data_IF_342816146588
#
_entry.id   IF_342816146588
#
_cell.length_a   1.000
_cell.length_b   1.000
_cell.length_c   1.000
_cell.angle_alpha   90.00
_cell.angle_beta   90.00
_cell.angle_gamma   90.00
#
_symmetry.space_group_name_H-M   'P 1'
#
loop_
_entity.id
_entity.type
_entity.pdbx_description
1 polymer ?
#
# COMPACT_ATOMS: atom_id res chain seq x y z
N UNK A 1 -17.14 51.04 -5.30
CA UNK A 1 -17.32 49.74 -4.98
C UNK A 1 -17.00 49.06 -6.18
N UNK A 2 -16.87 47.72 -5.97
CA UNK A 2 -16.26 46.77 -6.77
C UNK A 2 -17.08 45.37 -6.01
N UNK A 3 -17.27 44.41 -7.07
CA UNK A 3 -17.09 42.95 -6.64
C UNK A 3 -16.44 41.95 -7.16
N UNK A 4 -16.65 41.07 -5.93
CA UNK A 4 -15.50 39.54 -6.82
C UNK A 4 -16.68 38.61 -7.21
N UNK A 5 -16.79 37.79 -7.56
CA UNK A 5 -17.66 36.93 -8.70
C UNK A 5 -16.71 35.42 -9.06
N UNK A 6 -17.41 34.24 -8.32
CA UNK A 6 -16.72 32.99 -8.82
C UNK A 6 -17.78 32.60 -10.02
N UNK A 7 -16.81 31.95 -11.10
CA UNK A 7 -17.40 31.23 -11.83
C UNK A 7 -17.00 29.74 -12.02
N UNK A 8 -17.72 28.82 -11.16
CA UNK A 8 -17.76 27.23 -11.17
C UNK A 8 -17.72 26.86 -12.72
N UNK A 9 -19.01 27.11 -13.42
CA UNK A 9 -19.36 27.25 -15.20
C UNK A 9 -19.86 28.40 -15.64
N UNK A 10 -19.57 28.31 -16.43
CA UNK A 10 -20.26 29.30 -17.34
C UNK A 10 -21.67 30.28 -17.33
N UNK A 11 -22.43 29.45 -16.37
CA UNK A 11 -23.73 29.46 -16.18
C UNK A 11 -24.26 30.20 -14.69
N UNK A 12 -23.06 29.32 -13.05
CA UNK A 12 -23.37 30.06 -12.27
C UNK A 12 -22.47 30.84 -11.74
N UNK A 13 -22.75 32.16 -11.05
CA UNK A 13 -21.99 33.46 -10.94
C UNK A 13 -22.54 33.69 -9.32
N UNK A 14 -21.29 32.96 -8.38
CA UNK A 14 -22.18 32.81 -6.93
C UNK A 14 -20.49 33.81 -6.56
N UNK A 15 -21.37 35.03 -5.46
CA UNK A 15 -20.71 35.91 -4.77
C UNK A 15 -19.71 35.18 -3.69
N UNK A 16 -18.66 35.89 -3.59
CA UNK A 16 -17.34 35.82 -3.02
C UNK A 16 -17.23 35.89 -1.43
N UNK A 17 -17.35 36.27 -0.48
CA UNK A 17 -17.43 37.17 0.50
C UNK A 17 -15.91 36.30 1.35
N UNK A 18 -15.18 37.49 1.69
CA UNK A 18 -13.75 37.30 2.79
C UNK A 18 -12.31 36.96 1.73
N UNK A 19 -12.47 37.35 0.27
CA UNK A 19 -11.51 37.41 -0.32
C UNK A 19 -10.62 38.90 -0.21
N UNK A 20 -9.44 38.70 0.04
CA UNK A 20 -8.31 39.34 -0.03
C UNK A 20 -8.01 40.17 -0.76
N UNK A 21 -8.04 41.43 -1.32
CA UNK A 21 -7.75 42.74 -1.94
C UNK A 21 -6.89 43.50 -2.04
N UNK A 22 -5.85 43.54 -2.31
CA UNK A 22 -4.43 44.64 -2.37
C UNK A 22 -4.11 45.20 -3.36
N UNK A 23 -3.31 45.99 -2.50
CA UNK A 23 -2.65 46.49 -4.15
C UNK A 23 -0.92 46.06 -3.86
N UNK A 24 -0.45 45.71 -5.16
CA UNK A 24 0.88 45.27 -5.52
C UNK A 24 1.83 46.30 -4.98
N UNK A 25 2.69 45.45 -3.67
CA UNK A 25 4.28 45.89 -2.86
C UNK A 25 3.54 46.90 -1.72
N UNK A 26 2.65 47.18 -1.83
CA UNK A 26 1.47 48.08 -0.37
C UNK A 26 0.94 47.31 0.26
N UNK A 27 0.84 48.06 1.48
CA UNK A 27 0.01 47.33 2.80
C UNK A 27 -1.37 48.10 2.51
N UNK A 28 -1.77 49.05 1.54
CA UNK A 28 -2.95 48.90 1.22
C UNK A 28 -3.81 48.01 1.40
N UNK A 29 -4.78 47.20 1.43
CA UNK A 29 -5.67 46.28 1.48
C UNK A 29 -6.79 46.39 1.72
N UNK A 30 -8.03 45.54 1.75
CA UNK A 30 -9.24 45.50 1.96
C UNK A 30 -9.74 43.67 1.91
N UNK A 31 -10.94 43.50 2.62
CA UNK A 31 -11.55 42.26 2.57
C UNK A 31 -13.18 42.24 1.83
N UNK A 32 -13.69 41.78 1.05
CA UNK A 32 -15.06 41.65 0.36
C UNK A 32 -15.55 41.24 1.61
N UNK A 33 -17.02 41.94 1.58
CA UNK A 33 -17.89 41.91 2.50
C UNK A 33 -18.38 40.66 2.01
N UNK A 34 -20.23 40.49 2.94
CA UNK A 34 -20.94 38.92 2.77
C UNK A 34 -21.40 38.95 0.97
N UNK A 35 -21.42 39.92 0.65
CA UNK A 35 -22.26 40.32 -0.80
C UNK A 35 -21.04 40.31 -2.21
N UNK A 36 -19.53 39.69 -1.82
CA UNK A 36 -18.83 39.94 -2.45
C UNK A 36 -17.82 41.28 -2.51
N UNK A 37 -18.68 42.78 -2.12
CA UNK A 37 -18.33 43.87 -2.29
C UNK A 37 -16.96 44.51 -1.83
N UNK A 38 -16.33 44.92 -2.35
CA UNK A 38 -15.10 45.73 -1.71
C UNK A 38 -15.10 46.88 -1.97
N UNK A 39 -14.47 47.64 -1.29
CA UNK A 39 -14.25 49.46 -1.95
C UNK A 39 -12.38 49.80 -1.18
N UNK A 40 -11.76 49.91 -2.08
CA UNK A 40 -10.21 50.04 -1.83
C UNK A 40 -9.75 51.32 -2.29
N UNK A 41 -9.17 52.46 -1.44
CA UNK A 41 -8.55 53.50 -2.06
C UNK A 41 -7.50 53.61 -3.09
N UNK A 42 -7.25 54.42 -4.02
CA UNK A 42 -6.49 54.28 -5.04
C UNK A 42 -5.27 54.21 -4.79
N UNK A 43 -4.22 53.86 -5.39
CA UNK A 43 -2.99 53.57 -4.87
C UNK A 43 -2.06 54.31 -5.83
N UNK A 44 -1.27 55.54 -5.51
CA UNK A 44 -0.15 56.37 -6.14
C UNK A 44 0.92 55.78 -6.41
N UNK A 45 1.48 54.25 -5.89
CA UNK A 45 2.56 53.63 -6.42
C UNK A 45 2.55 52.25 -7.00
N UNK A 46 0.92 51.79 -7.38
CA UNK A 46 1.20 50.52 -8.13
C UNK A 46 -0.27 50.86 -8.60
N UNK A 47 -0.38 50.34 -9.90
CA UNK A 47 -1.71 50.02 -10.55
C UNK A 47 -2.33 48.60 -10.67
N UNK A 48 -1.63 47.43 -10.08
CA UNK A 48 -1.84 46.34 -10.22
C UNK A 48 -2.11 46.09 -8.47
N UNK A 49 -3.65 45.78 -9.00
CA UNK A 49 -4.61 45.04 -7.82
C UNK A 49 -4.56 43.54 -8.04
N UNK A 50 -3.84 43.38 -6.60
CA UNK A 50 -3.70 40.87 -6.17
C UNK A 50 -5.13 40.77 -5.49
N UNK A 51 -5.75 39.70 -5.90
CA UNK A 51 -7.11 39.36 -5.56
C UNK A 51 -6.51 38.03 -4.83
N UNK A 52 -6.83 37.94 -3.87
CA UNK A 52 -6.38 35.75 -3.16
C UNK A 52 -7.73 35.75 -2.02
N UNK A 53 -7.85 34.40 -2.11
CA UNK A 53 -8.77 33.85 -1.63
C UNK A 53 -8.43 31.86 -1.59
N UNK A 54 -8.65 31.90 -0.30
CA UNK A 54 -8.33 30.15 0.16
C UNK A 54 -9.16 29.45 -1.21
N UNK A 55 -8.56 28.58 -1.40
CA UNK A 55 -8.63 27.40 -2.39
C UNK A 55 -9.23 28.40 -4.07
N UNK A 56 -8.75 29.13 -3.97
CA UNK A 56 -8.65 30.15 -5.58
C UNK A 56 -7.27 30.26 -6.03
N UNK A 57 -7.36 30.25 -7.37
CA UNK A 57 -5.78 30.73 -7.84
C UNK A 57 -5.58 32.41 -7.55
N UNK A 58 -4.62 32.72 -7.24
CA UNK A 58 -4.51 34.29 -7.03
C UNK A 58 -4.97 34.98 -8.56
N UNK A 59 -5.40 35.79 -8.77
CA UNK A 59 -5.08 36.74 -9.87
C UNK A 59 -4.85 38.26 -9.83
N UNK A 60 -4.49 38.74 -10.85
CA UNK A 60 -3.47 40.53 -10.76
C UNK A 60 -4.13 41.30 -11.66
N UNK A 61 -5.00 42.29 -11.51
CA UNK A 61 -5.39 43.02 -12.47
C UNK A 61 -4.35 44.24 -12.74
N UNK A 62 -4.70 44.99 -13.77
CA UNK A 62 -4.05 46.28 -14.17
C UNK A 62 -5.34 47.41 -13.91
N UNK A 63 -5.18 48.07 -13.03
CA UNK A 63 -6.47 48.93 -13.03
C UNK A 63 -5.93 50.09 -14.00
N UNK A 64 -6.41 50.70 -14.77
CA UNK A 64 -6.17 51.82 -15.76
C UNK A 64 -7.58 52.97 -15.07
N UNK A 65 -8.32 52.85 -14.96
CA UNK A 65 -9.53 53.64 -14.51
C UNK A 65 -9.90 53.63 -12.97
N UNK A 66 -9.88 54.19 -12.17
CA UNK A 66 -10.36 54.34 -10.81
C UNK A 66 -12.06 54.56 -10.41
N UNK A 67 -12.43 55.25 -11.68
CA UNK A 67 -13.92 55.57 -11.33
C UNK A 67 -14.66 54.19 -11.95
N UNK A 68 -14.20 53.31 -12.34
CA UNK A 68 -15.41 52.44 -13.15
C UNK A 68 -15.66 51.02 -11.84
N UNK A 69 -16.39 50.44 -12.07
CA UNK A 69 -16.85 49.47 -11.10
C UNK A 69 -16.51 48.04 -11.79
N UNK A 70 -15.54 47.56 -10.75
CA UNK A 70 -14.80 46.35 -10.98
C UNK A 70 -15.89 44.97 -10.75
N UNK A 71 -15.90 44.19 -11.50
CA UNK A 71 -16.33 42.60 -11.87
C UNK A 71 -15.37 42.07 -11.58
N UNK A 72 -14.56 40.90 -10.94
CA UNK A 72 -13.70 40.40 -10.60
C UNK A 72 -13.92 38.79 -10.64
N UNK A 73 -13.68 37.79 -11.54
CA UNK A 73 -13.99 36.38 -11.45
C UNK A 73 -12.66 35.77 -11.05
N UNK A 74 -12.71 35.06 -10.58
CA UNK A 74 -11.51 34.23 -9.60
C UNK A 74 -11.91 32.64 -10.60
N UNK A 75 -10.93 32.22 -11.16
CA UNK A 75 -11.57 30.41 -11.20
C UNK A 75 -10.86 30.06 -10.30
N UNK A 76 -11.97 28.42 -10.38
CA UNK A 76 -12.56 27.60 -9.13
C UNK A 76 -10.58 26.72 -8.77
N UNK A 77 -10.01 26.88 -7.38
CA UNK A 77 -8.77 26.68 -7.19
C UNK A 77 -8.36 25.63 -7.95
N UNK A 78 -6.77 25.35 -7.77
CA UNK A 78 -6.26 24.23 -8.27
C UNK A 78 -6.47 22.79 -7.42
N UNK A 79 -7.56 21.92 -7.88
CA UNK A 79 -7.18 20.89 -7.97
C UNK A 79 -5.94 20.30 -7.10
N UNK A 80 -6.01 20.53 -5.74
CA UNK A 80 -5.17 19.94 -4.82
C UNK A 80 -4.73 18.25 -5.65
N UNK A 81 -3.62 18.18 -6.67
CA UNK A 81 -3.42 16.77 -6.64
C UNK A 81 -3.47 15.99 -4.84
N UNK A 82 -4.40 14.97 -4.78
CA UNK A 82 -4.27 14.28 -3.55
C UNK A 82 -2.53 14.09 -3.21
N UNK A 83 -1.55 14.47 -2.90
CA UNK A 83 -0.50 13.98 -2.47
C UNK A 83 -1.01 12.60 -1.58
N UNK A 84 -0.74 11.41 -2.95
CA UNK A 84 -0.93 10.27 -2.59
C UNK A 84 0.63 10.03 -1.44
N UNK A 85 0.10 10.19 -0.54
CA UNK A 85 1.85 9.32 -0.31
C UNK A 85 1.50 8.17 0.02
N UNK A 86 2.31 7.92 -1.22
CA UNK A 86 2.82 6.57 -1.18
C UNK A 86 3.69 6.15 -0.03
N UNK A 87 3.06 5.39 0.66
CA UNK A 87 4.53 5.15 2.27
C UNK A 87 5.54 3.88 1.52
N UNK A 88 6.24 3.92 0.76
CA UNK A 88 7.05 2.50 0.72
C UNK A 88 7.18 1.61 2.30
N UNK A 89 6.86 0.75 2.13
CA UNK A 89 6.83 -0.14 3.29
C UNK A 89 7.84 -0.41 3.34
N UNK A 90 8.87 -0.13 4.41
CA UNK A 90 10.18 -1.00 4.60
C UNK A 90 9.60 -2.65 4.34
N UNK A 91 10.28 -3.71 3.65
CA UNK A 91 9.37 -5.38 3.79
C UNK A 91 8.84 -5.91 4.93
N UNK A 92 9.43 -5.62 6.54
CA UNK A 92 8.94 -6.01 7.01
C UNK A 92 8.76 -5.14 8.24
N UNK A 93 7.44 -4.94 9.11
CA UNK A 93 6.54 -3.95 9.41
C UNK A 93 6.45 -4.41 10.93
N UNK A 94 6.46 -4.22 12.35
CA UNK A 94 6.34 -4.16 13.50
C UNK A 94 4.76 -3.24 13.66
N UNK A 95 3.67 -4.24 14.30
CA UNK A 95 2.35 -3.40 14.94
C UNK A 95 2.95 -3.00 16.03
N UNK A 96 2.35 -1.92 16.25
CA UNK A 96 2.69 -1.38 17.83
C UNK A 96 1.26 -1.28 18.59
N UNK A 97 0.14 -1.35 17.37
CA UNK A 97 -1.17 -1.00 17.97
C UNK A 97 -1.85 -2.55 18.50
N UNK A 98 -1.66 -3.60 18.03
CA UNK A 98 -1.78 -4.83 19.09
C UNK A 98 -1.48 -5.26 19.85
N UNK A 99 -2.07 -5.71 21.04
CA UNK A 99 -1.63 -5.68 21.90
C UNK A 99 -0.68 -7.14 22.27
N UNK A 100 -1.01 -8.04 21.03
CA UNK A 100 0.69 -8.91 21.07
C UNK A 100 1.35 -8.19 19.91
N UNK A 101 2.62 -8.13 19.99
CA UNK A 101 3.27 -7.50 19.38
C UNK A 101 3.80 -8.66 18.05
N UNK A 102 2.96 -8.36 16.94
CA UNK A 102 3.06 -9.06 15.67
C UNK A 102 4.31 -7.69 14.69
N UNK A 103 4.97 -9.13 14.18
CA UNK A 103 5.88 -8.53 12.74
C UNK A 103 4.97 -9.25 11.53
N UNK A 104 4.89 -8.33 10.52
CA UNK A 104 3.79 -8.32 9.22
C UNK A 104 5.11 -8.47 7.89
N UNK A 105 5.75 -9.67 7.44
CA UNK A 105 6.05 -9.45 6.26
C UNK A 105 5.84 -9.21 4.98
N UNK A 106 5.41 -8.64 4.10
CA UNK A 106 4.40 -8.34 3.33
C UNK A 106 5.28 -8.23 1.56
N UNK A 107 4.61 -8.30 0.84
CA UNK A 107 4.97 -9.22 -0.46
C UNK A 107 6.84 -8.93 -1.02
N UNK A 108 6.88 -7.58 -0.93
CA UNK A 108 8.44 -6.90 -0.96
C UNK A 108 9.36 -8.27 -0.46
N UNK A 109 9.29 -8.00 0.80
CA UNK A 109 9.97 -9.22 1.80
C UNK A 109 9.94 -10.65 1.03
N UNK A 110 8.67 -10.87 0.89
CA UNK A 110 8.56 -12.45 0.04
C UNK A 110 9.64 -12.26 -0.94
N UNK A 111 9.17 -11.29 -1.41
CA UNK A 111 10.19 -11.33 -3.41
C UNK A 111 11.33 -11.20 -3.20
N UNK A 112 12.21 -10.74 -1.86
CA UNK A 112 13.44 -11.09 -1.49
C UNK A 112 13.98 -12.38 -1.52
N UNK A 113 13.10 -13.29 -0.46
CA UNK A 113 13.71 -14.48 -0.41
C UNK A 113 12.85 -15.39 -1.74
N UNK A 114 12.44 -14.97 -2.05
CA UNK A 114 11.12 -15.40 -3.04
C UNK A 114 12.06 -16.28 -4.30
N UNK A 115 12.13 -17.23 -4.30
CA UNK A 115 11.82 -18.31 -5.37
C UNK A 115 10.93 -19.16 -5.51
N UNK A 116 10.78 -20.37 -4.62
CA UNK A 116 9.87 -21.13 -4.63
C UNK A 116 8.90 -21.59 -3.57
N UNK A 117 8.65 -21.42 -2.67
CA UNK A 117 8.05 -22.00 -1.65
C UNK A 117 8.16 -21.34 -0.73
N UNK A 118 7.12 -21.10 0.79
CA UNK A 118 6.30 -20.39 1.91
C UNK A 118 7.65 -20.97 2.61
N UNK A 119 8.07 -22.22 3.15
CA UNK A 119 9.82 -22.25 3.68
C UNK A 119 11.43 -21.36 3.48
N UNK A 120 11.43 -21.11 2.13
CA UNK A 120 12.53 -20.24 1.66
C UNK A 120 11.84 -18.89 1.91
N UNK A 121 10.97 -18.31 1.74
CA UNK A 121 10.33 -17.18 2.28
C UNK A 121 11.25 -16.35 4.09
N UNK A 122 10.78 -17.44 4.83
CA UNK A 122 11.50 -16.78 6.01
C UNK A 122 13.23 -17.23 6.12
N UNK A 123 14.02 -17.27 5.15
CA UNK A 123 15.22 -17.56 4.91
C UNK A 123 16.02 -15.99 5.30
N UNK A 124 15.69 -15.15 5.23
CA UNK A 124 15.41 -13.56 5.48
C UNK A 124 15.22 -13.18 6.33
N UNK A 125 14.41 -13.57 7.20
CA UNK A 125 13.77 -13.56 8.38
C UNK A 125 14.18 -13.62 9.93
N UNK A 126 14.76 -12.75 10.15
CA UNK A 126 15.55 -12.93 11.90
C UNK A 126 14.64 -13.54 13.08
N UNK A 127 12.85 -13.52 12.84
CA UNK A 127 12.38 -14.67 13.69
C UNK A 127 11.93 -15.94 13.37
N UNK A 128 12.24 -16.40 12.41
CA UNK A 128 11.97 -17.71 12.24
C UNK A 128 13.46 -17.73 11.13
N UNK A 129 14.10 -19.62 12.25
CA UNK A 129 15.18 -20.01 11.39
C UNK A 129 14.56 -20.82 10.30
N UNK A 130 14.93 -21.15 9.37
CA UNK A 130 15.19 -22.72 8.12
C UNK A 130 16.00 -23.07 8.35
N UNK A 131 15.81 -24.47 8.21
CA UNK A 131 16.70 -25.73 8.37
C UNK A 131 15.90 -26.65 7.29
N UNK A 132 16.69 -27.92 6.63
CA UNK A 132 16.94 -28.78 5.76
C UNK A 132 16.30 -29.68 7.12
N UNK A 133 15.02 -30.66 6.51
CA UNK A 133 13.89 -31.70 7.56
C UNK A 133 14.72 -32.56 6.71
N UNK A 134 15.17 -32.82 5.47
CA UNK A 134 15.72 -34.21 4.84
C UNK A 134 16.76 -33.69 3.42
N UNK A 135 17.89 -34.21 4.06
CA UNK A 135 19.12 -34.22 3.29
C UNK A 135 18.63 -34.76 1.69
N UNK A 136 17.97 -35.65 1.41
CA UNK A 136 17.50 -36.07 0.05
C UNK A 136 16.51 -35.66 -0.83
N UNK A 137 15.48 -34.96 0.43
CA UNK A 137 14.16 -34.36 -0.68
C UNK A 137 14.48 -32.56 -0.65
N UNK A 138 15.45 -32.54 0.16
CA UNK A 138 15.68 -30.64 0.30
C UNK A 138 14.57 -30.06 0.82
N UNK A 139 13.60 -30.96 1.63
CA UNK A 139 12.61 -30.66 2.71
C UNK A 139 12.78 -29.27 3.80
N UNK A 140 12.60 -27.98 3.37
CA UNK A 140 13.15 -26.86 4.86
C UNK A 140 12.07 -27.39 5.69
N UNK A 141 12.40 -26.73 6.83
CA UNK A 141 11.41 -26.89 7.85
C UNK A 141 11.66 -25.69 9.04
N UNK A 142 10.77 -25.21 9.49
CA UNK A 142 10.88 -24.03 10.16
C UNK A 142 11.08 -24.44 11.51
N UNK A 143 12.03 -23.19 12.30
CA UNK A 143 12.36 -23.31 13.92
C UNK A 143 11.93 -22.12 14.48
N UNK A 144 11.30 -21.53 15.27
CA UNK A 144 10.90 -20.46 16.28
C UNK A 144 11.11 -20.24 16.86
N UNK A 145 12.10 -19.43 18.11
CA UNK A 145 12.64 -19.56 19.15
C UNK A 145 13.74 -21.19 19.74
N UNK A 146 14.03 -21.05 18.39
CA UNK A 146 14.77 -22.48 18.76
C UNK A 146 13.97 -23.95 18.84
N UNK A 147 12.95 -23.76 18.66
CA UNK A 147 12.00 -25.12 18.94
C UNK A 147 11.63 -25.67 17.10
N UNK A 148 11.36 -27.06 17.37
CA UNK A 148 11.00 -27.07 15.83
C UNK A 148 9.53 -26.65 15.62
N UNK A 149 9.30 -26.36 14.18
CA UNK A 149 8.03 -25.75 13.79
C UNK A 149 6.31 -26.78 14.17
N UNK A 150 6.70 -27.56 15.02
CA UNK A 150 5.68 -28.22 15.24
C UNK A 150 5.35 -27.87 16.75
N UNK A 151 5.70 -26.71 17.50
CA UNK A 151 5.33 -26.14 18.20
C UNK A 151 4.78 -24.91 17.72
N UNK A 152 5.02 -24.32 16.83
CA UNK A 152 4.71 -22.90 15.72
C UNK A 152 3.33 -23.43 15.58
N UNK A 153 2.35 -22.64 15.81
CA UNK A 153 0.66 -22.70 14.80
C UNK A 153 0.87 -22.33 13.53
N UNK A 154 0.29 -22.67 12.67
CA UNK A 154 0.55 -22.18 11.48
C UNK A 154 -1.00 -22.54 10.98
N UNK A 155 -1.37 -20.81 10.47
CA UNK A 155 -3.00 -20.93 10.11
C UNK A 155 -2.78 -19.91 8.71
N UNK A 156 -3.87 -20.11 8.02
CA UNK A 156 -4.17 -19.53 6.64
C UNK A 156 -5.66 -18.47 6.75
N UNK A 157 -5.43 -17.28 6.62
CA UNK A 157 -6.38 -16.60 6.57
C UNK A 157 -6.72 -16.48 8.01
N UNK A 158 -6.05 -16.71 9.00
CA UNK A 158 -6.42 -16.93 10.58
C UNK A 158 -7.32 -18.42 10.91
N UNK A 159 -7.69 -19.17 10.09
CA UNK A 159 -8.54 -20.46 10.22
C UNK A 159 -6.57 -21.41 10.55
N UNK A 160 -6.99 -22.91 10.98
CA UNK A 160 -5.97 -23.23 11.50
C UNK A 160 -5.64 -24.29 9.93
N UNK A 161 -4.45 -24.28 9.53
CA UNK A 161 -3.96 -24.66 8.48
C UNK A 161 -2.88 -25.77 8.39
N UNK A 162 -2.16 -26.13 9.00
CA UNK A 162 -1.29 -27.18 9.37
C UNK A 162 -0.46 -27.13 10.25
N UNK A 163 -0.77 -29.05 11.00
CA UNK A 163 -1.24 -29.47 11.93
C UNK A 163 -0.31 -30.22 12.08
N UNK A 164 0.12 -31.18 13.39
CA UNK A 164 0.93 -32.45 13.41
C UNK A 164 2.33 -32.51 13.06
N UNK A 165 2.17 -33.31 11.90
CA UNK A 165 3.57 -34.39 10.99
C UNK A 165 3.21 -33.16 9.30
N UNK A 166 2.51 -33.05 8.99
CA UNK A 166 2.32 -31.61 8.47
C UNK A 166 3.28 -29.99 8.92
N UNK A 167 3.50 -29.78 9.73
CA UNK A 167 3.85 -28.71 10.69
C UNK A 167 5.46 -28.71 10.20
N UNK A 168 6.10 -29.60 9.84
CA UNK A 168 7.56 -29.84 9.38
C UNK A 168 7.81 -29.58 8.07
N UNK A 169 7.13 -29.64 7.33
CA UNK A 169 6.97 -29.34 5.83
C UNK A 169 5.87 -28.70 4.90
N UNK A 170 4.93 -28.88 5.55
CA UNK A 170 3.99 -28.60 5.15
C UNK A 170 4.26 -27.13 4.17
N UNK A 171 4.92 -26.04 4.60
CA UNK A 171 4.87 -24.87 4.56
C UNK A 171 6.08 -25.05 3.07
N UNK A 172 6.31 -26.12 2.12
CA UNK A 172 7.51 -26.04 1.32
C UNK A 172 6.43 -26.71 0.37
N UNK A 173 4.76 -27.13 0.16
CA UNK A 173 4.26 -26.92 -0.67
C UNK A 173 2.94 -25.67 -0.95
N UNK A 174 3.62 -24.90 -0.23
CA UNK A 174 3.07 -23.28 -0.60
C UNK A 174 3.89 -22.53 -1.18
N UNK A 175 3.44 -22.36 -2.64
CA UNK A 175 3.99 -21.27 -3.47
C UNK A 175 4.20 -20.06 -2.52
N UNK A 176 5.27 -19.37 -2.49
CA UNK A 176 5.44 -17.91 -2.11
C UNK A 176 4.99 -16.92 -2.60
N UNK A 177 4.28 -17.37 -4.11
CA UNK A 177 3.91 -16.26 -5.29
C UNK A 177 2.59 -16.20 -4.63
N UNK A 178 1.70 -16.89 -4.12
CA UNK A 178 0.43 -16.96 -3.64
C UNK A 178 -0.12 -16.10 -2.47
N UNK A 179 1.14 -16.03 -1.82
CA UNK A 179 1.22 -15.27 -0.37
C UNK A 179 1.59 -13.37 -0.58
N UNK A 180 0.01 -12.46 -0.41
CA UNK A 180 0.29 -11.26 0.14
C UNK A 180 0.97 -11.00 1.23
N UNK A 181 1.15 -11.50 2.41
CA UNK A 181 1.29 -11.11 3.91
C UNK A 181 1.79 -12.25 4.65
N UNK A 182 2.82 -12.24 5.32
CA UNK A 182 2.98 -13.29 6.39
C UNK A 182 2.84 -12.38 7.92
N UNK A 183 2.53 -13.19 8.67
CA UNK A 183 1.88 -12.19 10.03
C UNK A 183 2.89 -13.22 11.20
N UNK A 184 3.82 -13.06 11.85
CA UNK A 184 4.22 -13.71 12.98
C UNK A 184 4.34 -12.95 14.40
N UNK A 185 3.85 -13.96 15.49
CA UNK A 185 3.83 -13.51 16.40
C UNK A 185 4.78 -14.37 17.15
N UNK A 186 5.35 -13.87 18.48
CA UNK A 186 6.21 -14.64 18.93
C UNK A 186 5.53 -15.16 20.53
N UNK A 187 5.73 -16.35 20.91
CA UNK A 187 5.48 -16.67 21.92
C UNK A 187 3.45 -17.06 21.89
N UNK A 188 3.67 -17.83 23.22
CA UNK A 188 1.56 -18.21 23.21
C UNK A 188 1.22 -17.03 22.61
N UNK A 189 0.09 -17.91 21.34
CA UNK A 189 -0.99 -17.36 20.35
C UNK A 189 -2.25 -16.96 21.13
N UNK A 190 -3.10 -16.62 20.59
CA UNK A 190 -5.09 -16.83 20.72
C UNK A 190 -5.35 -18.19 20.85
N UNK A 191 -6.13 -18.24 21.90
CA UNK A 191 -6.57 -19.56 22.48
C UNK A 191 -8.06 -19.87 21.43
N UNK A 192 -8.07 -18.86 20.78
CA UNK A 192 -9.45 -19.00 19.77
C UNK A 192 -8.66 -19.45 18.71
N UNK A 193 -7.53 -19.22 18.08
CA UNK A 193 -7.02 -20.09 16.96
C UNK A 193 -6.73 -21.11 17.07
N UNK A 194 -6.74 -22.09 18.47
CA UNK A 194 -5.89 -23.51 18.75
C UNK A 194 -5.09 -22.85 19.79
N UNK A 195 -4.31 -24.58 20.56
CA UNK A 195 -3.82 -24.01 21.80
C UNK A 195 -2.30 -24.88 21.05
N UNK A 196 -1.93 -25.16 20.05
CA UNK A 196 -0.14 -24.74 18.91
C UNK A 196 0.32 -24.50 19.33
N UNK A 197 -0.01 -23.22 20.09
CA UNK A 197 0.92 -22.08 19.43
C UNK A 197 1.87 -21.99 20.82
N UNK A 198 2.97 -22.65 20.90
CA UNK A 198 3.59 -22.65 22.21
C UNK A 198 4.74 -21.41 21.72
N UNK A 199 5.85 -21.55 20.45
CA UNK A 199 6.59 -20.48 20.29
C UNK A 199 5.85 -19.63 19.51
N UNK A 200 5.03 -19.40 18.76
CA UNK A 200 4.52 -18.26 18.31
C UNK A 200 3.41 -18.80 17.27
N UNK A 201 2.71 -18.00 16.62
CA UNK A 201 2.20 -17.89 15.34
C UNK A 201 2.24 -17.35 14.18
N UNK A 202 2.34 -18.48 12.60
CA UNK A 202 2.72 -17.56 11.66
C UNK A 202 1.54 -17.88 10.85
N UNK A 203 0.51 -16.39 10.36
CA UNK A 203 -0.90 -16.20 9.56
C UNK A 203 -0.27 -15.69 8.47
N UNK A 204 -0.52 -16.74 7.45
CA UNK A 204 -0.56 -16.02 6.08
C UNK A 204 -1.54 -15.60 5.15
N UNK A 205 -1.56 -14.78 4.62
CA UNK A 205 -2.49 -14.35 3.45
C UNK A 205 -2.98 -14.42 2.51
N UNK A 206 -3.43 -15.00 1.79
CA UNK A 206 -3.19 -15.09 0.38
C UNK A 206 -3.44 -13.78 -0.62
N UNK A 207 -3.17 -13.58 -2.34
CA UNK A 207 -3.46 -12.61 -2.89
C UNK A 207 -5.07 -11.92 -2.67
N UNK A 208 -5.21 -10.98 -2.47
CA UNK A 208 -6.53 -10.39 -2.74
C UNK A 208 -7.23 -10.15 -3.71
N UNK A 209 -7.70 -10.91 -4.73
CA UNK A 209 -8.16 -10.56 -6.02
C UNK A 209 -8.82 -8.59 -6.03
N UNK A 210 -9.43 -8.47 -5.18
CA UNK A 210 -9.49 -6.72 -5.17
C UNK A 210 -8.65 -6.10 -4.86
N UNK A 211 -6.91 -6.15 -4.73
CA UNK A 211 -6.26 -4.96 -4.32
C UNK A 211 -4.83 -5.21 -5.29
N UNK A 212 -4.92 -7.15 -5.46
CA UNK A 212 -3.81 -7.31 -6.15
C UNK A 212 -3.72 -6.82 -7.49
N UNK A 213 -2.17 -7.04 -8.25
CA UNK A 213 -2.33 -6.74 -9.92
C UNK A 213 -3.03 -7.98 -11.15
N UNK A 214 -3.69 -7.28 -12.01
CA UNK A 214 -4.53 -8.16 -12.68
C UNK A 214 -3.99 -9.89 -13.36
N UNK A 215 -2.36 -9.49 -13.42
CA UNK A 215 -1.82 -10.76 -13.78
C UNK A 215 -0.72 -10.42 -13.19
N UNK A 216 0.03 -11.27 -12.89
CA UNK A 216 1.28 -11.76 -12.22
C UNK A 216 2.19 -12.74 -13.09
N UNK A 217 3.01 -12.64 -13.57
CA UNK A 217 3.08 -14.26 -13.87
C UNK A 217 5.37 -14.09 -13.65
N UNK A 218 5.33 -15.09 -13.07
CA UNK A 218 6.60 -15.12 -12.24
C UNK A 218 7.68 -16.86 -12.88
N UNK A 219 8.59 -16.71 -13.81
CA UNK A 219 9.26 -18.29 -14.23
C UNK A 219 10.67 -18.18 -13.83
N UNK A 220 10.94 -19.13 -12.67
CA UNK A 220 12.18 -19.60 -12.07
C UNK A 220 12.54 -20.97 -12.78
N UNK A 221 14.21 -20.20 -12.96
CA UNK A 221 15.24 -21.15 -13.99
C UNK A 221 16.34 -21.57 -12.78
N UNK A 222 17.04 -22.51 -13.17
CA UNK A 222 18.21 -22.57 -11.91
C UNK A 222 18.99 -23.97 -13.37
N UNK A 223 20.23 -23.80 -12.69
CA UNK A 223 21.24 -24.37 -13.89
C UNK A 223 20.96 -25.87 -13.79
N UNK A 224 20.53 -26.35 -12.25
CA UNK A 224 20.15 -27.94 -12.01
C UNK A 224 18.60 -28.36 -12.53
N UNK A 225 18.32 -27.13 -13.79
CA UNK A 225 17.21 -27.58 -14.78
C UNK A 225 15.79 -27.37 -13.87
N UNK A 226 15.51 -27.66 -12.65
CA UNK A 226 14.65 -27.00 -11.97
C UNK A 226 13.57 -25.82 -12.40
N UNK A 227 12.46 -25.48 -12.65
CA UNK A 227 11.17 -25.08 -13.66
C UNK A 227 10.42 -24.79 -12.65
N UNK A 228 10.15 -23.60 -12.67
CA UNK A 228 8.87 -22.93 -11.59
C UNK A 228 7.82 -21.71 -12.53
N UNK A 229 6.67 -22.27 -12.86
CA UNK A 229 6.07 -21.34 -13.13
C UNK A 229 4.64 -21.00 -12.32
N UNK A 230 4.45 -19.70 -12.20
CA UNK A 230 3.30 -19.17 -11.31
C UNK A 230 2.93 -18.28 -12.52
N UNK A 231 1.38 -18.36 -12.44
CA UNK A 231 0.21 -17.28 -12.95
C UNK A 231 -0.45 -17.42 -12.16
N UNK A 232 -1.08 -16.01 -11.53
CA UNK A 232 -2.00 -15.74 -11.04
C UNK A 232 -2.65 -14.14 -11.44
N UNK A 233 -3.91 -14.89 -11.69
CA UNK A 233 -5.10 -13.91 -12.51
C UNK A 233 -6.01 -13.24 -11.58
N UNK A 234 -6.47 -12.32 -12.02
CA UNK A 234 -7.36 -11.62 -10.79
C UNK A 234 -8.65 -10.69 -12.18
N UNK A 235 -9.90 -10.94 -11.52
CA UNK A 235 -10.24 -10.14 -12.30
C UNK A 235 -12.06 -9.97 -11.41
N UNK A 236 -11.83 -8.24 -11.44
CA UNK A 236 -13.38 -7.98 -10.98
C UNK A 236 -14.22 -7.42 -11.13
N UNK A 237 -15.51 -8.45 -11.14
CA UNK A 237 -16.25 -7.95 -12.26
C UNK A 237 -17.62 -7.07 -11.47
N UNK A 238 -17.51 -6.64 -10.42
CA UNK A 238 -18.15 -5.41 -9.74
C UNK A 238 -17.61 -5.27 -8.45
N UNK A 239 -18.20 -4.37 -7.36
CA UNK A 239 -17.90 -4.09 -5.77
C UNK A 239 -17.97 -5.26 -5.46
N UNK A 240 -19.00 -6.44 -5.41
CA UNK A 240 -19.82 -7.10 -4.81
C UNK A 240 -18.56 -8.29 -4.76
N UNK A 241 -18.09 -8.62 -6.32
CA UNK A 241 -17.57 -9.90 -6.99
C UNK A 241 -16.07 -9.75 -7.65
N UNK A 242 -15.13 -10.19 -6.97
CA UNK A 242 -13.87 -10.56 -7.65
C UNK A 242 -13.54 -11.68 -7.51
N UNK A 243 -12.76 -12.71 -8.65
CA UNK A 243 -12.02 -13.86 -8.47
C UNK A 243 -10.75 -13.84 -8.84
N UNK A 244 -10.19 -14.27 -8.42
CA UNK A 244 -8.69 -15.12 -8.51
C UNK A 244 -8.24 -16.49 -8.71
N UNK A 245 -7.37 -16.39 -9.88
CA UNK A 245 -6.64 -17.76 -9.75
C UNK A 245 -5.52 -17.80 -9.67
N UNK A 246 -4.62 -18.53 -9.05
CA UNK A 246 -3.58 -18.62 -8.55
C UNK A 246 -3.61 -20.14 -8.66
N UNK A 247 -2.24 -19.97 -10.04
CA UNK A 247 -1.84 -21.43 -10.53
C UNK A 247 -0.40 -21.44 -9.78
N UNK A 248 -0.02 -22.73 -10.14
CA UNK A 248 1.76 -22.85 -9.51
C UNK A 248 2.18 -24.33 -10.49
N UNK A 249 3.09 -24.27 -11.18
CA UNK A 249 3.89 -25.77 -11.53
C UNK A 249 5.16 -25.76 -11.09
N UNK A 250 5.97 -26.62 -10.45
CA UNK A 250 7.19 -26.68 -10.66
C UNK A 250 7.48 -28.27 -11.23
N UNK A 251 8.56 -28.70 -12.23
CA UNK A 251 9.28 -29.86 -12.91
C UNK A 251 10.81 -29.76 -12.19
N UNK A 252 11.02 -30.38 -11.85
CA UNK A 252 12.56 -31.00 -11.93
C UNK A 252 12.81 -32.46 -12.58
N UNK A 253 13.32 -32.16 -14.19
CA UNK A 253 13.79 -33.42 -14.43
C UNK A 253 15.10 -34.16 -14.25
N UNK A 254 15.75 -32.99 -13.66
CA UNK A 254 17.52 -33.41 -13.10
C UNK A 254 17.35 -34.69 -12.07
N UNK A 255 17.99 -35.75 -12.02
CA UNK A 255 17.96 -36.29 -10.72
C UNK A 255 19.00 -36.39 -9.64
N UNK A 256 18.77 -35.64 -8.47
CA UNK A 256 19.54 -35.49 -7.60
C UNK A 256 20.63 -36.57 -6.75
N UNK A 257 20.41 -37.60 -7.50
CA UNK A 257 21.38 -38.59 -7.16
C UNK A 257 22.44 -38.92 -7.56
N UNK A 258 23.44 -37.79 -7.30
CA UNK A 258 24.62 -37.70 -8.32
C UNK A 258 25.63 -39.07 -8.24
N UNK A 259 25.67 -39.96 -6.72
CA UNK A 259 25.73 -40.82 -6.91
C UNK A 259 25.46 -42.34 -7.29
N UNK A 260 24.05 -41.91 -7.67
CA UNK A 260 23.22 -42.97 -8.38
C UNK A 260 23.32 -44.29 -7.47
N UNK A 261 23.41 -44.64 -6.10
CA UNK A 261 23.12 -44.94 -5.16
C UNK A 261 21.06 -45.83 -4.63
N UNK A 262 20.72 -45.15 -5.32
CA UNK A 262 19.27 -45.02 -5.20
C UNK A 262 18.79 -44.49 -4.27
#
# INVERSE_FOLDING_TARGET
RSVVEISQNKKDTTVLPGVTVFWLNTSVGTITDMNGLFSIPSSSSTNQLIITSVSYKSDTLTITDTTKFLSIRLKGGVDLNEVEVVYETTGTELSYMNAIKMETLNERSLMKAACCNLSESFETNPSVDVNFADAVTGTKQIQMLGLSGQYAQITKENMPYMRGLANGYGLSFVPGTWIQSIQLSKGAGSVVNGYESLTGQINTELQNPETSDKLNFNAYLNQNARNEYNLNLKHRFNDKFAVGLLSHANFNPMAEDLNKDG
#
